data_IF_135502504081
#
_entry.id   IF_135502504081
#
_cell.length_a   1.000
_cell.length_b   1.000
_cell.length_c   1.000
_cell.angle_alpha   90.00
_cell.angle_beta   90.00
_cell.angle_gamma   90.00
#
_symmetry.space_group_name_H-M   'P 1'
#
loop_
_entity.id
_entity.type
_entity.pdbx_description
1 polymer ?
#
# COMPACT_ATOMS: atom_id res chain seq x y z
N UNK A 1 58.88 -14.75 45.21
CA UNK A 1 57.04 -15.15 46.03
C UNK A 1 56.43 -13.74 44.64
N UNK A 2 55.79 -14.67 43.61
CA UNK A 2 54.91 -13.32 42.43
C UNK A 2 53.91 -12.86 43.16
N UNK A 3 53.43 -11.83 42.81
CA UNK A 3 52.10 -10.98 43.10
C UNK A 3 51.82 -11.13 41.76
N UNK A 4 50.48 -11.34 41.01
CA UNK A 4 49.76 -11.28 40.18
C UNK A 4 48.82 -10.22 40.50
N UNK A 5 49.15 -8.87 39.53
CA UNK A 5 48.24 -7.42 39.71
C UNK A 5 47.07 -7.59 38.60
N UNK A 6 45.79 -8.55 39.29
CA UNK A 6 44.41 -8.42 38.85
C UNK A 6 44.56 -6.68 38.32
N UNK A 7 44.40 -6.16 36.78
CA UNK A 7 44.08 -5.26 36.93
C UNK A 7 42.73 -5.13 36.55
N UNK A 8 41.43 -4.84 37.25
CA UNK A 8 40.26 -4.96 36.47
C UNK A 8 39.98 -3.66 36.17
N UNK A 9 39.84 -3.90 34.52
CA UNK A 9 38.85 -2.61 33.78
C UNK A 9 37.81 -2.30 34.03
N UNK A 10 36.88 -1.61 34.81
CA UNK A 10 36.10 -0.84 34.55
C UNK A 10 35.91 -0.28 33.55
N UNK A 11 34.92 -0.98 32.88
CA UNK A 11 34.24 -0.47 31.66
C UNK A 11 33.30 0.20 32.14
N UNK A 12 32.98 1.62 32.10
CA UNK A 12 32.65 2.47 32.46
C UNK A 12 31.21 2.94 31.09
N UNK A 13 30.36 2.56 30.92
CA UNK A 13 29.57 2.41 29.77
C UNK A 13 28.77 3.97 30.21
N UNK A 14 29.25 4.85 29.31
CA UNK A 14 28.36 6.16 29.48
C UNK A 14 27.07 5.96 28.07
N UNK A 15 26.37 5.98 28.72
CA UNK A 15 24.84 6.50 28.43
C UNK A 15 24.89 7.95 28.20
N UNK A 16 25.22 8.85 27.06
CA UNK A 16 24.37 9.50 26.68
C UNK A 16 23.34 10.07 26.51
N UNK A 17 22.59 10.91 27.03
CA UNK A 17 21.61 11.90 27.46
C UNK A 17 20.68 11.77 25.79
N UNK A 18 20.06 10.90 25.35
CA UNK A 18 19.27 11.61 24.30
C UNK A 18 18.89 12.79 23.99
N UNK A 19 19.50 13.48 23.31
CA UNK A 19 19.43 14.88 23.11
C UNK A 19 18.09 15.07 23.15
N UNK A 20 16.65 15.75 23.91
CA UNK A 20 15.45 15.98 23.17
C UNK A 20 15.56 16.79 21.56
N UNK A 21 14.87 15.99 20.99
CA UNK A 21 14.64 16.15 19.68
C UNK A 21 13.56 17.47 19.92
N UNK A 22 14.25 18.50 19.07
CA UNK A 22 13.41 19.94 19.01
C UNK A 22 12.62 20.49 18.22
N UNK A 23 10.75 20.88 18.22
CA UNK A 23 10.62 20.57 16.91
C UNK A 23 10.73 22.02 16.35
N UNK A 24 10.37 21.70 14.94
CA UNK A 24 10.99 23.08 13.94
C UNK A 24 9.64 23.38 13.59
N UNK A 25 9.53 24.56 13.52
CA UNK A 25 7.65 24.50 12.73
C UNK A 25 7.84 26.20 12.10
N UNK A 26 7.03 26.20 10.33
CA UNK A 26 6.90 26.51 9.23
C UNK A 26 6.00 27.01 8.87
N UNK A 27 5.16 28.45 8.83
CA UNK A 27 4.42 28.87 7.55
C UNK A 27 4.35 28.51 6.58
N UNK A 28 3.31 27.47 6.27
CA UNK A 28 3.15 27.44 4.99
C UNK A 28 2.09 28.48 4.07
N UNK A 29 1.12 28.59 3.93
CA UNK A 29 0.24 29.10 3.66
C UNK A 29 -0.32 30.80 4.58
N UNK A 30 -0.21 31.80 4.26
CA UNK A 30 -0.50 33.27 5.25
C UNK A 30 -1.46 34.04 4.16
N UNK A 31 -2.95 34.33 4.38
CA UNK A 31 -3.47 34.86 3.87
C UNK A 31 -3.08 36.31 4.32
N UNK A 32 -2.30 36.81 3.48
CA UNK A 32 -2.17 38.22 3.43
C UNK A 32 -3.14 39.45 3.34
N UNK A 33 -4.48 38.81 2.84
CA UNK A 33 -4.87 39.64 2.68
C UNK A 33 -6.55 40.45 3.71
N UNK A 34 -6.17 41.26 4.45
CA UNK A 34 -7.62 41.65 4.95
C UNK A 34 -8.58 40.87 5.35
N UNK A 35 -8.98 40.26 6.12
CA UNK A 35 -10.33 40.11 6.97
C UNK A 35 -11.03 40.69 7.71
N UNK A 36 -12.39 41.17 7.61
CA UNK A 36 -13.03 42.29 8.21
C UNK A 36 -13.67 41.66 9.47
N UNK A 37 -13.28 40.28 9.83
CA UNK A 37 -13.71 39.41 11.12
C UNK A 37 -12.58 39.14 11.63
N UNK A 38 -12.63 39.02 12.97
CA UNK A 38 -11.08 38.76 13.84
C UNK A 38 -10.96 37.16 13.37
N UNK A 39 -9.69 37.54 12.84
CA UNK A 39 -8.76 36.17 12.10
C UNK A 39 -8.72 35.51 10.94
N UNK A 40 -7.14 35.69 10.53
CA UNK A 40 -6.77 34.76 9.25
C UNK A 40 -7.65 33.73 8.88
N UNK A 41 -8.49 33.26 8.78
CA UNK A 41 -9.00 31.56 8.12
C UNK A 41 -8.69 30.65 7.65
N UNK A 42 -7.31 31.01 7.08
CA UNK A 42 -7.03 29.70 6.10
C UNK A 42 -6.62 28.47 6.58
N UNK A 43 -6.20 27.80 6.29
CA UNK A 43 -6.09 26.39 6.89
C UNK A 43 -7.49 25.85 7.65
N UNK A 44 -8.79 26.25 7.58
CA UNK A 44 -9.56 25.55 7.79
C UNK A 44 -10.03 23.99 7.09
N UNK A 45 -10.37 23.39 8.47
CA UNK A 45 -10.78 21.28 7.72
C UNK A 45 -9.62 21.02 7.15
N UNK A 46 -8.63 21.65 7.41
CA UNK A 46 -7.04 20.67 6.77
C UNK A 46 -7.21 18.77 6.89
N UNK A 47 -6.60 18.60 5.90
CA UNK A 47 -6.31 17.15 5.60
C UNK A 47 -4.96 17.07 5.25
N UNK A 48 -3.86 16.41 6.21
CA UNK A 48 -2.63 15.79 5.80
C UNK A 48 -2.34 14.46 4.75
N UNK A 49 -1.62 15.01 4.05
CA UNK A 49 -0.87 13.25 3.20
C UNK A 49 0.59 13.30 3.36
N UNK A 50 1.27 12.08 2.71
CA UNK A 50 1.91 11.98 2.09
C UNK A 50 2.14 11.43 1.10
N UNK A 51 2.98 11.91 0.12
CA UNK A 51 3.46 11.31 -1.19
C UNK A 51 4.27 10.27 -1.12
N UNK A 52 4.45 9.59 -2.25
CA UNK A 52 5.02 8.22 -2.52
C UNK A 52 6.78 8.44 -2.17
N UNK A 53 7.31 9.96 -1.85
CA UNK A 53 8.85 10.46 -1.35
C UNK A 53 8.32 10.53 0.16
N UNK A 54 7.30 10.91 0.33
CA UNK A 54 7.28 10.71 1.97
C UNK A 54 7.16 12.00 2.13
N UNK A 55 7.32 13.37 1.36
CA UNK A 55 6.91 14.56 1.63
C UNK A 55 5.44 14.77 1.74
N UNK A 56 5.29 15.81 2.53
CA UNK A 56 3.93 16.10 3.14
C UNK A 56 3.21 17.13 2.67
N UNK A 57 1.60 16.82 1.75
CA UNK A 57 0.88 17.12 1.57
C UNK A 57 -0.40 18.14 2.20
N UNK A 58 -0.80 19.22 2.02
CA UNK A 58 -2.26 19.91 2.61
C UNK A 58 -3.00 20.12 1.70
N UNK A 59 -4.12 19.59 1.93
CA UNK A 59 -5.93 20.44 1.71
C UNK A 59 -6.48 20.92 2.36
N UNK A 60 -6.78 22.51 2.09
CA UNK A 60 -7.39 22.92 3.19
C UNK A 60 -8.37 25.00 2.31
N UNK A 61 -8.99 25.21 3.18
CA UNK A 61 -10.06 26.15 3.04
C UNK A 61 -9.27 27.02 2.78
N UNK A 62 -9.53 27.87 1.86
CA UNK A 62 -8.85 29.58 1.88
C UNK A 62 -10.11 29.88 1.86
N UNK A 63 -10.25 30.19 3.10
CA UNK A 63 -11.46 31.15 3.51
C UNK A 63 -12.10 32.33 3.32
N UNK A 64 -10.75 33.08 2.86
CA UNK A 64 -11.45 34.53 2.72
C UNK A 64 -12.00 34.58 0.60
N UNK A 65 -11.55 33.69 0.15
CA UNK A 65 -12.36 33.55 -1.43
C UNK A 65 -13.33 32.03 -1.96
N UNK A 66 -13.37 31.35 -0.46
CA UNK A 66 -13.81 29.85 -0.26
C UNK A 66 -13.45 29.04 -1.40
N UNK A 67 -11.79 29.14 -1.48
CA UNK A 67 -11.38 28.31 -2.17
C UNK A 67 -11.09 27.10 -2.22
N UNK A 68 -10.76 25.85 -2.31
CA UNK A 68 -10.15 24.75 -1.99
C UNK A 68 -8.50 24.37 -2.66
N UNK A 69 -7.82 24.61 -1.46
CA UNK A 69 -6.62 24.85 -1.95
C UNK A 69 -5.79 23.45 -1.73
N UNK A 70 -4.80 23.31 -2.42
CA UNK A 70 -3.84 21.86 -1.80
C UNK A 70 -2.58 22.79 -2.21
N UNK A 71 -1.45 22.05 -0.87
CA UNK A 71 0.16 22.49 -1.11
C UNK A 71 0.75 20.70 -0.74
N UNK A 72 1.92 20.84 -1.84
CA UNK A 72 2.51 20.21 -1.57
C UNK A 72 4.27 20.76 -1.11
N UNK A 73 5.24 19.75 -0.53
CA UNK A 73 6.24 20.32 -0.30
C UNK A 73 7.26 19.36 -1.46
N UNK A 74 7.71 20.46 -2.15
CA UNK A 74 8.71 19.57 -3.53
C UNK A 74 10.49 19.11 -2.94
N UNK A 75 10.48 18.45 -2.13
CA UNK A 75 12.04 18.62 -1.03
C UNK A 75 12.89 19.75 -0.94
N UNK A 76 11.97 21.41 -1.59
CA UNK A 76 12.85 22.83 -1.37
C UNK A 76 11.92 23.67 -0.85
N UNK A 77 10.82 23.30 -1.44
CA UNK A 77 9.83 24.61 -0.77
C UNK A 77 8.35 24.33 -0.82
N UNK A 78 7.52 24.70 -0.38
CA UNK A 78 5.97 24.74 -0.12
C UNK A 78 5.53 25.20 -1.72
N UNK A 79 4.79 24.43 -2.23
CA UNK A 79 3.92 24.95 -3.64
C UNK A 79 2.47 24.70 -3.19
N UNK A 80 2.16 25.99 -4.20
CA UNK A 80 0.29 26.15 -3.17
C UNK A 80 -0.48 25.88 -4.66
N UNK A 81 -1.18 25.17 -5.15
CA UNK A 81 -2.34 25.29 -5.69
C UNK A 81 -3.77 25.20 -5.65
N UNK A 82 -4.59 26.52 -6.42
CA UNK A 82 -6.17 26.11 -6.29
C UNK A 82 -6.67 24.91 -6.93
N UNK A 83 -7.23 24.35 -6.34
CA UNK A 83 -7.73 22.80 -6.99
C UNK A 83 -9.36 23.16 -7.16
N UNK A 84 -10.25 24.34 -6.72
CA UNK A 84 -11.34 24.48 -6.90
C UNK A 84 -11.79 25.89 -6.30
N UNK A 85 -12.48 26.82 -7.07
CA UNK A 85 -12.40 28.23 -7.18
C UNK A 85 -14.05 28.25 -7.37
N UNK A 86 -14.69 26.89 -7.68
CA UNK A 86 -16.41 27.27 -8.29
C UNK A 86 -17.10 26.85 -7.39
N UNK A 87 -17.60 28.27 -6.50
CA UNK A 87 -18.59 27.74 -5.58
C UNK A 87 -18.36 28.68 -3.91
N UNK A 88 -18.66 26.88 -3.27
CA UNK A 88 -18.27 27.72 -1.47
C UNK A 88 -17.37 26.10 -1.19
N UNK A 89 -16.43 25.95 -1.86
CA UNK A 89 -15.89 24.86 -1.85
C UNK A 89 -14.78 24.69 -0.67
N UNK A 90 -14.27 23.38 -0.44
CA UNK A 90 -13.18 23.23 -0.13
C UNK A 90 -13.78 22.67 2.28
N UNK A 91 -14.61 22.69 2.07
CA UNK A 91 -15.08 22.32 3.44
C UNK A 91 -15.15 20.74 3.98
N UNK A 92 -14.50 20.55 4.95
CA UNK A 92 -14.14 19.00 5.23
C UNK A 92 -13.38 18.12 4.01
N UNK A 93 -12.40 18.42 4.12
CA UNK A 93 -11.50 18.02 2.68
C UNK A 93 -10.57 16.89 3.27
N UNK A 94 -10.47 16.04 2.92
CA UNK A 94 -10.13 15.04 3.11
C UNK A 94 -8.91 14.32 1.66
N UNK A 95 -7.94 14.26 1.75
CA UNK A 95 -6.68 14.54 0.92
C UNK A 95 -6.11 13.07 1.18
N UNK A 96 -6.25 12.57 0.08
CA UNK A 96 -5.15 10.79 -0.19
C UNK A 96 -3.97 10.71 -1.62
N UNK A 97 -2.91 10.18 -1.58
CA UNK A 97 -2.65 10.06 -2.74
C UNK A 97 -2.80 8.75 -3.20
N UNK A 98 -2.96 8.40 -4.95
CA UNK A 98 -3.31 6.85 -5.35
C UNK A 98 -1.27 6.29 -5.56
N UNK A 99 -1.45 5.11 -6.11
CA UNK A 99 -0.39 4.60 -6.29
C UNK A 99 0.88 5.47 -7.44
N UNK A 100 0.32 6.35 -8.48
CA UNK A 100 0.89 6.87 -9.01
C UNK A 100 1.54 7.99 -8.76
N UNK A 101 1.03 8.70 -7.56
CA UNK A 101 1.55 9.43 -6.76
C UNK A 101 0.81 10.82 -7.15
N UNK A 102 -0.48 10.51 -7.75
CA UNK A 102 -1.40 11.55 -7.78
C UNK A 102 -1.96 11.94 -6.98
N UNK A 103 -2.80 13.68 -6.24
CA UNK A 103 -3.11 13.56 -5.36
C UNK A 103 -4.31 13.46 -5.53
N UNK A 104 -5.82 13.20 -4.72
CA UNK A 104 -7.19 13.03 -4.72
C UNK A 104 -7.65 13.56 -3.38
N UNK A 105 -8.55 14.29 -3.63
CA UNK A 105 -9.37 15.33 -2.28
C UNK A 105 -11.03 15.12 -2.70
N UNK A 106 -11.60 14.67 -1.62
CA UNK A 106 -12.67 14.29 -1.13
C UNK A 106 -13.73 15.75 -0.91
N UNK A 107 -14.42 16.63 -0.54
CA UNK A 107 -14.91 17.84 -0.42
C UNK A 107 -16.05 17.72 -0.38
N UNK A 108 -16.47 18.93 0.28
CA UNK A 108 -18.06 19.32 0.45
C UNK A 108 -18.36 20.94 0.11
N UNK A 109 -19.00 21.02 -0.73
CA UNK A 109 -19.54 21.91 -1.82
C UNK A 109 -20.51 22.87 -1.07
N UNK A 110 -20.43 23.75 0.40
CA UNK A 110 -21.47 24.44 0.57
C UNK A 110 -22.79 25.11 0.35
N UNK A 111 -22.75 25.83 -1.10
CA UNK A 111 -23.09 26.59 -1.68
C UNK A 111 -24.52 25.53 -2.45
N UNK A 112 -23.87 24.41 -2.82
CA UNK A 112 -24.41 23.10 -3.55
C UNK A 112 -24.55 22.35 -3.21
N UNK A 113 -24.86 22.30 -1.36
CA UNK A 113 -24.86 21.01 -0.59
C UNK A 113 -24.65 19.99 -1.01
N UNK A 114 -23.33 20.11 -2.05
CA UNK A 114 -23.11 18.75 -2.64
C UNK A 114 -21.56 18.13 -2.16
N UNK A 115 -21.49 16.64 -2.33
CA UNK A 115 -20.24 15.94 -2.24
C UNK A 115 -19.66 16.21 -3.33
N UNK A 116 -18.12 16.70 -3.17
CA UNK A 116 -17.34 17.08 -4.65
C UNK A 116 -16.00 16.05 -4.52
N UNK A 117 -15.63 15.48 -5.59
CA UNK A 117 -14.55 14.83 -5.25
C UNK A 117 -13.20 15.27 -6.54
N UNK A 118 -12.15 15.85 -6.48
CA UNK A 118 -11.45 16.66 -7.00
C UNK A 118 -10.06 15.52 -7.16
N UNK A 119 -9.12 15.56 -8.22
CA UNK A 119 -8.35 14.54 -8.37
C UNK A 119 -7.40 15.18 -9.61
N UNK A 120 -5.72 15.05 -9.32
CA UNK A 120 -4.99 15.64 -10.41
C UNK A 120 -4.94 14.48 -11.52
N UNK A 121 -4.98 14.68 -12.66
CA UNK A 121 -4.43 13.60 -13.69
C UNK A 121 -3.05 13.06 -14.02
N UNK A 122 -2.46 14.06 -13.66
CA UNK A 122 -1.08 14.54 -14.04
C UNK A 122 -0.67 15.87 -14.95
N UNK A 123 -1.45 16.46 -15.26
CA UNK A 123 -1.25 17.52 -15.73
C UNK A 123 -1.93 18.77 -15.42
N UNK A 124 -3.66 18.18 -14.52
CA UNK A 124 -4.35 19.45 -14.16
C UNK A 124 -5.30 18.82 -13.40
N UNK A 125 -5.25 19.45 -12.18
CA UNK A 125 -7.00 18.95 -11.34
C UNK A 125 -8.33 19.05 -12.50
N UNK A 126 -8.99 17.76 -11.87
CA UNK A 126 -10.20 17.77 -12.87
C UNK A 126 -11.50 17.24 -11.42
N UNK A 127 -12.51 17.90 -11.45
CA UNK A 127 -13.48 18.02 -10.51
C UNK A 127 -14.84 17.29 -10.58
N UNK A 128 -15.76 16.43 -10.18
CA UNK A 128 -17.04 15.77 -10.51
C UNK A 128 -17.59 15.64 -9.14
N UNK A 129 -18.77 15.99 -9.22
CA UNK A 129 -19.93 16.19 -7.64
C UNK A 129 -20.32 14.69 -8.16
N UNK A 130 -19.92 13.84 -6.42
CA UNK A 130 -19.99 12.43 -6.75
C UNK A 130 -21.76 12.38 -5.77
N UNK A 131 -22.48 12.95 -5.59
CA UNK A 131 -23.71 12.98 -4.78
C UNK A 131 -24.21 14.34 -4.63
N UNK A 132 -25.48 14.65 -5.31
CA UNK A 132 -26.07 16.40 -4.92
C UNK A 132 -27.48 16.60 -4.19
N UNK A 133 -28.06 15.21 -3.66
CA UNK A 133 -29.42 15.11 -2.80
C UNK A 133 -29.00 15.32 -1.44
N UNK A 134 -28.96 16.50 -1.72
CA UNK A 134 -29.42 17.31 -0.28
C UNK A 134 -28.50 17.93 0.01
N UNK A 135 -28.04 17.62 1.61
CA UNK A 135 -26.49 18.22 2.18
C UNK A 135 -25.98 17.01 2.35
N UNK A 136 -25.05 16.51 1.55
CA UNK A 136 -24.30 15.31 1.29
C UNK A 136 -23.30 15.84 1.35
N UNK A 137 -22.20 14.76 1.94
CA UNK A 137 -20.86 15.49 1.95
C UNK A 137 -20.45 15.82 3.19
N UNK A 138 -21.09 16.74 4.30
CA UNK A 138 -19.71 16.93 5.59
C UNK A 138 -19.59 15.66 6.31
N UNK A 139 -18.20 16.44 6.60
CA UNK A 139 -17.18 15.28 6.88
C UNK A 139 -16.88 14.11 6.65
N UNK A 140 -16.52 14.51 5.04
CA UNK A 140 -15.92 13.10 3.99
C UNK A 140 -14.95 12.81 4.02
N UNK A 141 -14.50 11.30 3.72
CA UNK A 141 -13.17 10.68 4.22
C UNK A 141 -13.46 10.18 2.73
N UNK A 142 -11.79 10.11 2.37
CA UNK A 142 -11.42 9.35 0.89
C UNK A 142 -9.98 8.94 1.56
N UNK A 143 -10.16 7.22 1.10
CA UNK A 143 -8.81 6.66 1.57
C UNK A 143 -8.88 5.86 -0.28
N UNK A 144 -7.42 5.72 -0.23
CA UNK A 144 -7.18 4.98 -1.34
C UNK A 144 -6.59 3.53 -0.87
N UNK A 145 -7.40 2.23 -1.46
CA UNK A 145 -6.77 0.87 -0.81
C UNK A 145 -6.07 0.54 -2.06
N UNK A 146 -4.80 0.11 -1.66
CA UNK A 146 -3.67 -0.44 -2.47
C UNK A 146 -4.08 -1.70 -1.75
N UNK A 147 -4.42 -2.78 -2.88
CA UNK A 147 -3.99 -4.84 -2.65
C UNK A 147 -2.95 -5.07 -2.26
N UNK A 148 -2.50 -6.06 -0.98
CA UNK A 148 -0.91 -6.79 -1.23
C UNK A 148 -1.32 -7.31 -2.82
N UNK A 149 -0.03 -7.66 -3.43
CA UNK A 149 0.47 -8.14 -4.59
C UNK A 149 -0.45 -9.56 -5.14
N UNK A 150 -0.80 -9.76 -6.41
CA UNK A 150 -1.25 -10.62 -7.23
C UNK A 150 -0.37 -11.03 -8.06
N UNK A 151 1.17 -12.30 -7.62
CA UNK A 151 2.02 -11.98 -8.51
C UNK A 151 1.80 -13.13 -9.75
N UNK A 152 2.44 -12.44 -10.70
CA UNK A 152 2.18 -13.49 -11.98
C UNK A 152 3.44 -13.44 -13.00
N UNK A 153 3.91 -14.20 -13.77
CA UNK A 153 4.44 -14.07 -15.07
C UNK A 153 4.72 -14.64 -15.95
N UNK A 154 5.39 -14.49 -16.78
CA UNK A 154 5.47 -15.81 -18.26
C UNK A 154 6.95 -15.70 -18.53
N UNK A 155 7.71 -16.18 -19.57
CA UNK A 155 8.68 -16.48 -20.09
C UNK A 155 8.79 -16.25 -21.81
N UNK A 156 9.50 -16.19 -22.45
CA UNK A 156 9.96 -16.13 -23.73
C UNK A 156 9.82 -17.03 -24.45
N UNK A 157 10.44 -18.20 -23.98
CA UNK A 157 10.76 -19.46 -23.82
C UNK A 157 10.29 -20.81 -22.79
N UNK A 158 10.10 -22.16 -22.92
CA UNK A 158 9.83 -22.89 -22.08
C UNK A 158 10.38 -24.03 -21.95
N UNK A 159 11.55 -24.17 -23.33
CA UNK A 159 12.51 -25.13 -23.44
C UNK A 159 13.36 -24.88 -24.22
N UNK A 160 14.51 -25.94 -24.58
CA UNK A 160 15.12 -25.16 -25.37
C UNK A 160 16.71 -26.27 -24.73
N UNK A 161 17.93 -26.15 -25.92
CA UNK A 161 19.52 -27.05 -25.35
C UNK A 161 20.17 -25.88 -24.53
N UNK A 162 20.90 -27.12 -23.55
CA UNK A 162 22.11 -25.92 -23.27
C UNK A 162 22.91 -25.17 -24.09
N UNK A 163 23.46 -24.47 -23.87
CA UNK A 163 22.82 -23.51 -22.82
C UNK A 163 21.37 -22.44 -23.05
N UNK A 164 20.43 -22.65 -22.56
CA UNK A 164 19.30 -21.94 -22.46
C UNK A 164 19.03 -20.70 -22.05
N UNK A 165 19.08 -19.56 -22.95
CA UNK A 165 18.48 -18.16 -22.10
C UNK A 165 17.48 -18.20 -22.31
N UNK A 166 16.68 -17.27 -21.09
CA UNK A 166 15.48 -17.31 -21.01
C UNK A 166 15.53 -16.31 -20.35
N UNK A 167 14.04 -15.20 -20.96
CA UNK A 167 13.71 -13.82 -20.67
C UNK A 167 12.23 -13.80 -20.03
N UNK A 168 12.47 -13.25 -18.57
CA UNK A 168 10.92 -13.65 -18.03
C UNK A 168 10.50 -12.01 -17.80
N UNK A 169 8.94 -11.97 -17.85
CA UNK A 169 8.67 -11.02 -17.87
C UNK A 169 7.23 -11.10 -16.41
N UNK A 170 7.36 -9.83 -15.63
CA UNK A 170 6.69 -9.82 -14.71
C UNK A 170 5.34 -9.07 -14.99
N UNK A 171 4.25 -10.13 -14.88
CA UNK A 171 2.53 -9.51 -15.14
C UNK A 171 1.78 -9.22 -13.48
N UNK A 172 2.72 -9.48 -12.58
CA UNK A 172 2.48 -8.94 -11.20
C UNK A 172 1.13 -7.87 -10.89
N UNK A 173 0.17 -7.90 -10.88
CA UNK A 173 -0.73 -6.83 -10.09
C UNK A 173 -0.67 -6.22 -8.87
N UNK A 174 -1.95 -4.87 -8.62
CA UNK A 174 -1.54 -4.09 -7.32
C UNK A 174 -0.32 -3.41 -7.38
N UNK A 175 0.64 -2.73 -8.26
CA UNK A 175 1.54 -1.92 -7.61
C UNK A 175 2.86 -2.48 -7.07
N UNK A 176 2.99 -3.82 -7.58
CA UNK A 176 4.22 -3.93 -6.86
C UNK A 176 5.48 -3.69 -6.95
N UNK A 177 6.73 -2.92 -5.58
CA UNK A 177 7.87 -2.46 -5.63
C UNK A 177 8.91 -3.31 -5.23
N UNK A 178 8.84 -4.38 -5.33
CA UNK A 178 10.20 -5.34 -5.08
C UNK A 178 9.93 -6.48 -5.71
N UNK A 179 10.59 -7.33 -6.18
CA UNK A 179 10.74 -8.91 -6.90
C UNK A 179 11.94 -9.64 -6.34
N UNK A 180 11.39 -10.93 -6.50
CA UNK A 180 12.79 -11.99 -6.04
C UNK A 180 12.22 -13.21 -6.63
N UNK A 181 12.76 -13.31 -7.55
CA UNK A 181 13.08 -15.20 -8.54
C UNK A 181 13.90 -15.72 -8.24
N UNK A 182 13.21 -16.82 -7.91
CA UNK A 182 13.67 -18.44 -8.05
C UNK A 182 14.18 -18.68 -9.42
N UNK A 183 14.91 -19.36 -9.74
CA UNK A 183 14.91 -19.77 -11.29
C UNK A 183 15.02 -21.61 -11.06
N UNK A 184 14.52 -22.00 -9.92
CA UNK A 184 14.66 -23.55 -8.81
C UNK A 184 16.14 -24.01 -9.74
N UNK A 185 17.20 -23.35 -10.10
CA UNK A 185 18.77 -24.02 -10.54
C UNK A 185 19.35 -23.80 -8.91
N UNK A 186 19.31 -22.71 -7.97
CA UNK A 186 19.74 -22.36 -6.79
C UNK A 186 19.98 -20.85 -6.81
N UNK A 187 20.34 -20.10 -8.37
CA UNK A 187 20.31 -18.80 -8.73
C UNK A 187 18.83 -18.28 -8.47
N UNK A 188 19.19 -17.09 -7.89
CA UNK A 188 18.17 -15.65 -7.83
C UNK A 188 18.02 -14.78 -8.83
N UNK A 189 17.32 -13.99 -8.57
CA UNK A 189 17.08 -12.34 -9.53
C UNK A 189 16.28 -11.08 -8.35
N UNK A 190 16.97 -10.28 -8.30
CA UNK A 190 15.40 -8.86 -8.03
C UNK A 190 15.18 -8.03 -9.00
N UNK A 191 15.86 -8.02 -10.11
CA UNK A 191 15.20 -7.31 -11.49
C UNK A 191 14.03 -7.70 -11.53
N UNK A 192 12.68 -6.48 -11.79
CA UNK A 192 11.60 -7.02 -12.45
C UNK A 192 10.97 -7.82 -13.59
N UNK A 193 12.09 -7.55 -14.52
CA UNK A 193 12.19 -8.94 -15.57
C UNK A 193 13.54 -9.19 -16.33
N UNK A 194 14.08 -10.01 -15.69
CA UNK A 194 15.37 -10.86 -15.68
C UNK A 194 15.13 -11.44 -17.13
N UNK A 195 16.67 -11.77 -17.25
CA UNK A 195 17.29 -13.05 -17.92
C UNK A 195 17.64 -13.64 -17.44
N UNK A 196 17.65 -14.95 -17.54
CA UNK A 196 18.61 -16.06 -16.39
C UNK A 196 18.89 -16.73 -17.95
N UNK A 197 19.73 -17.77 -17.67
CA UNK A 197 20.75 -18.54 -18.45
C UNK A 197 20.86 -19.99 -17.59
N UNK A 198 19.91 -20.88 -18.08
CA UNK A 198 20.58 -22.11 -17.85
C UNK A 198 21.47 -23.20 -18.68
N UNK A 199 22.40 -23.55 -17.49
CA UNK A 199 23.22 -24.11 -18.12
C UNK A 199 24.25 -25.77 -17.95
N UNK A 200 22.45 -26.19 -16.70
CA UNK A 200 22.82 -27.88 -16.93
C UNK A 200 21.47 -27.97 -17.65
N UNK A 201 20.91 -29.83 -17.94
CA UNK A 201 20.19 -30.25 -18.05
C UNK A 201 19.32 -30.76 -17.26
N UNK A 202 17.84 -30.17 -17.39
CA UNK A 202 17.21 -29.95 -16.17
C UNK A 202 15.53 -29.87 -16.25
N UNK A 203 14.53 -30.13 -15.63
CA UNK A 203 13.27 -29.60 -15.00
C UNK A 203 13.05 -28.08 -14.34
N UNK A 204 12.76 -26.96 -14.54
CA UNK A 204 12.97 -26.76 -13.10
C UNK A 204 11.48 -25.64 -13.21
N UNK A 205 11.30 -25.81 -11.57
CA UNK A 205 10.30 -25.25 -11.18
C UNK A 205 10.95 -23.32 -11.06
N UNK A 206 9.71 -22.62 -11.51
CA UNK A 206 10.58 -20.81 -11.23
C UNK A 206 9.49 -20.67 -10.46
N UNK A 207 9.92 -19.43 -9.72
CA UNK A 207 8.65 -18.69 -8.71
C UNK A 207 9.46 -17.30 -8.90
N UNK A 208 8.23 -16.36 -8.65
CA UNK A 208 8.84 -14.67 -8.22
C UNK A 208 7.68 -14.97 -7.14
N UNK A 209 8.34 -13.98 -6.26
CA UNK A 209 7.92 -13.33 -4.87
C UNK A 209 7.55 -11.89 -5.42
N UNK A 210 6.46 -11.23 -5.53
CA UNK A 210 6.51 -10.10 -5.72
C UNK A 210 5.74 -9.06 -4.61
N UNK A 211 6.41 -7.83 -3.97
CA UNK A 211 5.86 -6.81 -2.43
C UNK A 211 5.47 -6.18 -3.01
N UNK A 212 5.12 -5.21 -1.96
CA UNK A 212 4.52 -3.90 -2.57
C UNK A 212 4.80 -3.02 -0.58
N UNK A 213 4.11 -2.29 0.04
CA UNK A 213 4.32 -1.67 1.30
C UNK A 213 3.31 -2.71 2.01
N UNK A 214 2.14 -3.00 1.46
CA UNK A 214 0.97 -3.80 2.02
C UNK A 214 1.37 -5.23 1.91
N UNK A 215 2.14 -6.00 1.66
CA UNK A 215 2.53 -7.01 1.71
C UNK A 215 3.07 -7.54 0.41
N UNK A 216 3.00 -9.28 0.32
CA UNK A 216 3.61 -9.53 -0.96
C UNK A 216 2.94 -11.23 -1.45
N UNK A 217 3.13 -11.28 -2.19
CA UNK A 217 2.56 -12.77 -3.13
C UNK A 217 3.94 -13.46 -4.12
N UNK A 218 3.50 -14.83 -3.65
CA UNK A 218 4.07 -15.95 -4.51
C UNK A 218 3.31 -16.34 -5.99
N UNK A 219 4.20 -16.81 -6.76
CA UNK A 219 3.75 -17.52 -8.09
C UNK A 219 4.66 -18.45 -8.21
N UNK A 220 4.10 -19.44 -8.24
CA UNK A 220 5.10 -20.79 -8.92
C UNK A 220 4.54 -21.65 -9.92
N UNK A 221 5.18 -21.82 -10.74
CA UNK A 221 5.14 -22.38 -12.01
C UNK A 221 6.25 -23.71 -12.13
N UNK A 222 5.13 -24.99 -11.86
CA UNK A 222 6.31 -25.95 -11.72
C UNK A 222 6.62 -26.63 -12.90
N UNK A 223 7.63 -27.44 -12.91
CA UNK A 223 8.30 -27.52 -14.16
C UNK A 223 8.56 -27.19 -15.59
N UNK A 224 8.38 -25.49 -15.32
CA UNK A 224 7.95 -24.69 -16.22
C UNK A 224 9.20 -24.47 -16.87
N UNK A 225 10.66 -24.69 -17.29
CA UNK A 225 11.53 -24.58 -18.14
C UNK A 225 11.67 -26.24 -18.25
N UNK A 226 12.22 -26.62 -19.42
CA UNK A 226 12.91 -27.54 -19.48
C UNK A 226 13.88 -27.59 -20.50
N UNK A 227 14.99 -27.99 -20.23
CA UNK A 227 16.29 -27.86 -20.94
C UNK A 227 17.04 -29.38 -21.44
N UNK A 228 17.41 -29.56 -22.48
CA UNK A 228 17.58 -30.92 -22.88
C UNK A 228 19.33 -30.76 -23.26
N UNK A 229 19.75 -32.10 -24.20
CA UNK A 229 21.34 -31.52 -24.20
C UNK A 229 21.58 -31.57 -25.62
N UNK A 230 22.49 -31.84 -26.18
CA UNK A 230 22.34 -31.58 -27.91
C UNK A 230 22.42 -33.00 -28.31
N UNK A 231 21.77 -33.44 -28.91
CA UNK A 231 22.06 -34.99 -28.83
C UNK A 231 22.83 -34.87 -30.60
N UNK A 232 23.55 -35.56 -30.75
CA UNK A 232 24.45 -35.30 -31.52
C UNK A 232 24.46 -36.71 -32.57
N UNK A 233 23.21 -36.52 -33.65
CA UNK A 233 23.15 -37.62 -34.64
C UNK A 233 24.80 -37.70 -35.26
N UNK A 234 25.16 -39.20 -34.74
CA UNK A 234 26.49 -39.27 -36.01
C UNK A 234 25.80 -39.96 -37.06
N UNK A 235 26.22 -38.90 -38.23
CA UNK A 235 26.25 -38.83 -39.39
C UNK A 235 27.46 -40.65 -40.00
N UNK A 236 27.06 -41.70 -39.43
CA UNK A 236 28.21 -42.38 -39.99
C UNK A 236 28.21 -42.72 -41.47
N UNK A 237 28.70 -41.94 -42.14
CA UNK A 237 28.98 -42.55 -43.76
C UNK A 237 29.73 -43.48 -43.63
N UNK A 238 30.10 -44.69 -43.19
CA UNK A 238 30.72 -45.99 -43.37
C UNK A 238 31.93 -45.55 -44.48
N UNK A 239 33.00 -46.24 -44.35
CA UNK A 239 33.77 -47.20 -45.31
C UNK A 239 35.44 -47.46 -44.59
N UNK A 240 35.88 -48.87 -44.43
CA UNK A 240 36.62 -49.65 -43.58
C UNK A 240 38.00 -49.15 -43.43
N UNK A 241 38.74 -49.71 -42.01
CA UNK A 241 39.25 -50.28 -42.34
C UNK A 241 40.36 -50.74 -40.89
N UNK A 242 40.59 -52.02 -40.29
CA UNK A 242 41.46 -52.25 -39.33
C UNK A 242 41.82 -52.21 -37.64
N UNK A 243 41.41 -52.84 -37.57
CA UNK A 243 42.50 -53.05 -35.73
C UNK A 243 41.90 -52.59 -34.27
N UNK A 244 41.08 -53.53 -33.78
CA UNK A 244 41.33 -53.89 -32.63
C UNK A 244 41.61 -53.13 -31.07
N UNK A 245 40.69 -52.79 -30.42
CA UNK A 245 40.57 -52.79 -28.62
C UNK A 245 38.65 -52.57 -28.15
N UNK A 246 39.17 -54.08 -27.36
CA UNK A 246 37.61 -54.07 -26.42
C UNK A 246 37.20 -52.70 -25.66
N UNK A 247 35.57 -52.54 -25.81
CA UNK A 247 35.42 -52.34 -24.57
C UNK A 247 33.75 -52.81 -24.94
N UNK A 248 32.82 -53.52 -24.24
CA UNK A 248 31.18 -53.65 -24.26
C UNK A 248 31.33 -52.76 -23.28
N UNK A 249 29.82 -52.25 -23.97
CA UNK A 249 28.92 -51.51 -23.35
C UNK A 249 27.87 -51.95 -23.38
N UNK A 250 27.31 -52.54 -22.11
CA UNK A 250 26.19 -53.39 -22.02
C UNK A 250 24.97 -52.65 -21.97
N UNK A 251 23.98 -52.55 -22.83
CA UNK A 251 22.74 -52.39 -22.98
C UNK A 251 21.87 -52.81 -21.63
N UNK A 252 21.21 -52.58 -20.81
CA UNK A 252 20.32 -52.87 -19.84
C UNK A 252 19.08 -52.41 -20.08
N UNK A 253 18.54 -53.02 -20.99
CA UNK A 253 17.29 -53.02 -21.47
C UNK A 253 15.89 -53.34 -20.36
N UNK A 254 15.37 -52.68 -19.50
CA UNK A 254 14.31 -53.65 -18.79
C UNK A 254 13.16 -53.42 -19.38
N UNK A 255 12.67 -54.01 -20.05
CA UNK A 255 11.08 -53.48 -20.55
C UNK A 255 10.06 -54.42 -19.39
N UNK A 256 9.66 -53.42 -18.43
CA UNK A 256 8.77 -54.26 -17.81
C UNK A 256 7.45 -53.61 -18.09
N UNK A 257 6.43 -54.55 -18.97
CA UNK A 257 4.93 -54.22 -19.01
C UNK A 257 4.94 -55.22 -17.84
N UNK A 258 3.61 -54.12 -16.86
CA UNK A 258 2.77 -55.27 -16.14
C UNK A 258 0.96 -54.29 -16.27
N UNK A 259 0.59 -54.94 -16.98
CA UNK A 259 -0.77 -55.01 -16.22
C UNK A 259 -1.57 -55.15 -15.45
N UNK A 260 -2.20 -54.46 -14.48
CA UNK A 260 -2.91 -54.53 -13.60
C UNK A 260 -3.83 -53.72 -12.84
N UNK A 261 -5.44 -53.53 -13.87
CA UNK A 261 -6.27 -53.03 -13.08
C UNK A 261 -6.73 -53.38 -11.09
N UNK A 262 -6.48 -52.73 -10.76
CA UNK A 262 -7.25 -52.49 -9.77
C UNK A 262 -8.17 -51.35 -8.83
N UNK A 263 -9.11 -51.05 -9.00
CA UNK A 263 -10.20 -49.93 -8.90
C UNK A 263 -9.83 -50.01 -6.97
N UNK A 264 -9.47 -48.93 -6.39
CA UNK A 264 -10.58 -48.39 -5.50
C UNK A 264 -10.33 -46.81 -5.06
N UNK A 265 -11.78 -46.44 -5.53
CA UNK A 265 -11.67 -45.54 -4.47
C UNK A 265 -11.82 -45.09 -2.63
N UNK A 266 -10.80 -44.03 -2.62
CA UNK A 266 -11.23 -43.53 -1.63
C UNK A 266 -11.05 -42.17 -1.73
N UNK A 267 -12.09 -41.91 -1.89
CA UNK A 267 -12.39 -40.23 -1.76
C UNK A 267 -12.35 -39.88 -0.07
N UNK A 268 -11.25 -39.02 0.62
CA UNK A 268 -11.78 -38.42 1.47
C UNK A 268 -11.41 -37.32 1.34
N UNK A 269 -12.65 -36.29 1.77
CA UNK A 269 -12.35 -35.01 1.36
C UNK A 269 -11.85 -34.30 2.27
N UNK A 270 -10.67 -34.45 2.90
CA UNK A 270 -10.15 -33.03 3.56
C UNK A 270 -11.15 -31.48 3.42
N UNK A 271 -11.55 -30.82 4.04
CA UNK A 271 -12.09 -29.56 3.99
C UNK A 271 -11.00 -28.61 4.43
N UNK A 272 -10.17 -27.89 3.69
CA UNK A 272 -9.79 -27.02 4.20
C UNK A 272 -10.48 -25.74 4.38
N UNK A 273 -10.57 -25.78 6.17
CA UNK A 273 -11.44 -24.91 7.06
C UNK A 273 -10.19 -23.97 6.49
N UNK A 274 -10.51 -22.60 5.56
CA UNK A 274 -10.17 -21.45 5.70
C UNK A 274 -9.92 -20.66 7.24
N UNK A 275 -9.27 -20.78 7.26
CA UNK A 275 -9.37 -19.68 8.80
C UNK A 275 -8.69 -17.94 7.62
N UNK A 276 -9.87 -17.25 7.57
CA UNK A 276 -10.17 -16.38 7.25
C UNK A 276 -10.68 -15.89 8.82
N UNK A 277 -8.91 -14.87 9.14
CA UNK A 277 -9.05 -14.57 10.45
C UNK A 277 -9.65 -13.06 9.71
N UNK A 278 -11.43 -13.19 9.91
CA UNK A 278 -11.93 -12.02 10.00
C UNK A 278 -11.58 -11.15 11.24
N UNK A 279 -10.87 -10.36 11.06
CA UNK A 279 -10.83 -9.09 11.96
C UNK A 279 -12.08 -8.75 12.08
N UNK A 280 -13.28 -8.72 12.89
CA UNK A 280 -14.32 -8.52 12.81
C UNK A 280 -14.27 -7.11 13.86
N UNK A 281 -14.02 -6.01 13.51
CA UNK A 281 -13.97 -4.58 14.08
C UNK A 281 -15.65 -4.53 14.73
N UNK A 282 -15.58 -5.14 15.62
CA UNK A 282 -16.76 -4.35 16.46
C UNK A 282 -17.15 -3.38 16.80
N UNK A 283 -17.64 -2.68 16.35
CA UNK A 283 -17.82 -1.13 16.36
C UNK A 283 -19.24 -1.62 17.67
N UNK A 284 -18.24 -1.52 19.18
CA UNK A 284 -19.64 -0.89 20.27
C UNK A 284 -19.56 0.28 20.28
N UNK A 285 -20.82 0.91 19.75
CA UNK A 285 -21.40 2.33 20.28
C UNK A 285 -22.36 2.16 21.39
N UNK A 286 -21.40 2.85 22.49
CA UNK A 286 -22.11 2.93 23.89
C UNK A 286 -22.85 4.08 23.55
N UNK A 287 -24.64 3.83 23.53
CA UNK A 287 -25.95 4.84 23.38
C UNK A 287 -25.39 5.52 24.87
N UNK A 288 -24.84 6.85 25.15
CA UNK A 288 -25.14 7.23 26.33
C UNK A 288 -26.39 7.58 26.42
N UNK A 289 -26.88 7.34 27.44
CA UNK A 289 -28.53 7.10 28.24
C UNK A 289 -29.10 8.76 28.61
N UNK A 290 -29.26 9.90 27.88
CA UNK A 290 -29.37 11.16 27.80
C UNK A 290 -30.69 10.98 29.05
N UNK A 291 -30.65 11.61 29.93
CA UNK A 291 -32.28 11.32 30.40
C UNK A 291 -32.99 12.34 30.44
N UNK A 292 -34.07 11.92 29.48
CA UNK A 292 -35.41 13.10 29.57
C UNK A 292 -35.84 13.73 30.59
N UNK A 293 -35.18 15.43 30.67
CA UNK A 293 -36.36 15.93 31.67
C UNK A 293 -37.53 16.06 30.53
N UNK A 294 -38.71 15.66 31.43
CA UNK A 294 -40.01 15.73 31.52
C UNK A 294 -40.57 16.91 31.54
N UNK A 295 -40.91 17.89 29.93
CA UNK A 295 -41.49 19.36 30.79
C UNK A 295 -42.65 19.31 29.64
N UNK A 296 -43.71 18.74 31.15
CA UNK A 296 -45.37 19.22 30.66
C UNK A 296 -45.21 20.04 30.20
N UNK A 297 -46.00 20.30 28.99
CA UNK A 297 -46.92 21.29 28.50
C UNK A 297 -47.56 22.39 29.93
N UNK A 298 -47.44 23.62 30.12
CA UNK A 298 -47.81 24.74 30.80
C UNK A 298 -48.36 25.60 29.56
N UNK A 299 -49.97 25.66 29.73
CA UNK A 299 -50.41 26.74 28.80
C UNK A 299 -49.85 27.95 28.62
N UNK A 300 -49.87 28.85 27.22
CA UNK A 300 -49.91 30.10 27.65
C UNK A 300 -50.93 31.10 28.17
N UNK A 301 -50.55 31.69 29.19
CA UNK A 301 -51.04 33.46 29.38
C UNK A 301 -50.02 34.53 30.34
N UNK A 302 -49.70 35.24 29.89
CA UNK A 302 -49.61 36.31 30.56
C UNK A 302 -48.65 36.85 31.57
N UNK A 303 -47.59 37.64 31.12
CA UNK A 303 -47.03 38.70 32.03
C UNK A 303 -45.73 39.33 32.03
N UNK A 304 -45.71 40.72 31.46
CA UNK A 304 -44.76 41.35 31.59
C UNK A 304 -43.47 41.52 32.32
N UNK A 305 -42.42 42.06 31.82
CA UNK A 305 -41.16 43.21 32.66
C UNK A 305 -39.91 42.79 33.01
N UNK A 306 -38.69 43.12 32.61
CA UNK A 306 -37.34 43.17 32.43
C UNK A 306 -36.74 43.15 33.77
N UNK A 307 -35.33 42.83 34.10
CA UNK A 307 -34.08 42.48 33.63
C UNK A 307 -33.12 41.64 34.41
N UNK A 308 -32.05 40.89 33.88
CA UNK A 308 -30.90 40.88 33.83
C UNK A 308 -30.43 39.61 34.61
N UNK A 309 -28.92 39.84 34.24
CA UNK A 309 -28.10 37.98 35.10
C UNK A 309 -28.52 36.96 34.00
N UNK A 310 -27.49 36.21 33.10
CA UNK A 310 -25.98 36.06 33.14
C UNK A 310 -25.41 34.91 32.18
N UNK A 311 -24.43 34.64 32.15
CA UNK A 311 -23.62 33.52 31.42
C UNK A 311 -24.50 32.36 30.87
N UNK A 312 -24.38 32.38 29.82
CA UNK A 312 -24.86 30.94 29.30
C UNK A 312 -23.25 30.40 29.16
N UNK A 313 -22.76 29.26 29.04
CA UNK A 313 -21.24 28.91 29.41
C UNK A 313 -21.33 27.92 28.15
N UNK A 314 -20.49 28.02 26.90
CA UNK A 314 -20.30 27.25 25.60
C UNK A 314 -20.45 25.67 25.91
N UNK A 315 -20.83 25.04 25.08
CA UNK A 315 -20.82 23.70 25.03
C UNK A 315 -19.70 23.31 23.85
N UNK A 316 -18.89 22.71 24.73
CA UNK A 316 -17.75 22.43 24.03
C UNK A 316 -17.96 21.31 23.25
N UNK A 317 -17.68 21.07 21.68
CA UNK A 317 -17.39 19.94 20.71
C UNK A 317 -16.41 19.57 20.87
N UNK A 318 -16.14 18.56 21.68
CA UNK A 318 -15.07 17.50 21.93
C UNK A 318 -14.85 16.97 20.59
N UNK A 319 -14.72 17.82 19.42
CA UNK A 319 -14.23 16.39 18.49
C UNK A 319 -13.15 15.24 18.37
N UNK A 320 -13.66 14.11 18.87
CA UNK A 320 -12.78 12.81 18.94
C UNK A 320 -12.27 12.59 17.47
N UNK A 321 -10.95 13.15 17.26
CA UNK A 321 -10.25 12.34 16.64
C UNK A 321 -9.49 11.18 16.89
N UNK A 322 -9.95 9.93 15.73
CA UNK A 322 -9.43 9.14 15.99
C UNK A 322 -7.99 8.82 15.28
N UNK A 323 -7.07 9.13 16.25
CA UNK A 323 -5.38 9.16 15.81
C UNK A 323 -5.05 7.47 15.97
N UNK A 324 -4.64 6.82 14.59
CA UNK A 324 -4.02 5.58 14.36
C UNK A 324 -2.64 5.83 14.43
N UNK A 325 -1.75 5.36 15.28
CA UNK A 325 -0.69 5.52 15.37
C UNK A 325 0.33 4.45 15.08
N UNK A 326 0.80 3.95 13.99
CA UNK A 326 1.53 2.87 13.53
C UNK A 326 3.13 2.81 14.16
N UNK A 327 3.04 2.03 14.95
CA UNK A 327 4.51 1.84 15.67
C UNK A 327 5.73 0.90 14.18
N UNK A 328 6.77 2.15 14.23
CA UNK A 328 7.86 1.66 13.54
C UNK A 328 8.84 1.01 14.18
N UNK A 329 9.00 -0.19 14.26
CA UNK A 329 9.85 -1.15 14.74
C UNK A 329 11.62 -1.03 13.91
N UNK A 330 12.13 -0.63 14.84
CA UNK A 330 13.53 -0.59 14.18
C UNK A 330 14.01 -2.25 13.90
#
# INVERSE_FOLDING_TARGET
MKYIILAIVLLVIFVSPVSAMNWQTETVDDASSYCPYPGPNTGKYTSLAFDLSDNPAISYLYYNSHELKFTHYNNSSWEIETVDDVGQVGLYTSLEFDHSGNPAISYYDWLNGSLKFAYHNGSSWETETVDDAGLVGLHTSYITVVDSPVAGFSSNVISGVVPLSVGFTDSSANDPTSWVWDFGDGNISTNQNPVHTYSTVGTYNVSLNASNALGSSISTRIAYITVSGVSVESSDSGSSSGSSSSSRLSIITTQAQNDATITDNISEEIPEESIQAEKNVSIISEEEKTEGTDTKETDADDIKSTPGFGALAGIVFVSLALIVLRKINN
#
